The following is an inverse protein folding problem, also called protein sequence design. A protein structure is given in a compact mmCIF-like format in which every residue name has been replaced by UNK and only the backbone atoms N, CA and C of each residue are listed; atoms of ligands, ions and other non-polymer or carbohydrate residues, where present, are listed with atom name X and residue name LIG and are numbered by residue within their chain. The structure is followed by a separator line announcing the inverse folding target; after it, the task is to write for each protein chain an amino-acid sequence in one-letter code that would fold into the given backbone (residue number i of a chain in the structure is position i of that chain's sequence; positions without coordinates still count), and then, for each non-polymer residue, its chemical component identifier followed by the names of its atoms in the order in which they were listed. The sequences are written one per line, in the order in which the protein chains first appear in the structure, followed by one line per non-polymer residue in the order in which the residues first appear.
data_IF_359835698674
#
_entry.id   IF_359835698674
#
_cell.length_a   1.000
_cell.length_b   1.000
_cell.length_c   1.000
_cell.angle_alpha   90.00
_cell.angle_beta   90.00
_cell.angle_gamma   90.00
#
_symmetry.space_group_name_H-M   'P 1'
#
loop_
_entity.id
_entity.type
_entity.pdbx_description
1 polymer ?
#
# COMPACT_ATOMS: atom_id res chain seq x y z
N UNK A 1 -16.89 41.58 8.04
CA UNK A 1 -17.05 40.82 6.05
C UNK A 1 -15.67 40.04 6.71
N UNK A 2 -15.84 38.53 5.97
CA UNK A 2 -15.43 37.50 5.79
C UNK A 2 -14.59 37.65 4.87
N UNK A 3 -13.42 37.86 4.73
CA UNK A 3 -12.49 37.58 3.95
C UNK A 3 -12.40 36.08 3.86
N UNK A 4 -13.11 35.17 2.83
CA UNK A 4 -12.98 33.64 2.59
C UNK A 4 -11.46 33.50 1.50
N UNK A 5 -11.01 33.31 1.99
CA UNK A 5 -9.14 32.90 1.12
C UNK A 5 -10.14 31.87 0.45
N UNK A 6 -10.56 31.93 -0.79
CA UNK A 6 -10.43 31.29 -2.13
C UNK A 6 -9.07 30.68 -1.93
N UNK A 7 -8.50 29.44 -2.20
CA UNK A 7 -7.04 28.80 -1.58
C UNK A 7 -7.33 28.37 -2.92
N UNK A 8 -5.99 28.07 -3.06
CA UNK A 8 -5.51 26.60 -4.45
C UNK A 8 -5.79 25.56 -4.52
N UNK A 9 -6.69 25.47 -3.06
CA UNK A 9 -7.23 23.69 -2.57
C UNK A 9 -8.51 23.62 -3.84
N UNK A 10 -9.42 24.84 -2.82
CA UNK A 10 -10.58 25.05 -3.42
C UNK A 10 -10.37 25.33 -5.33
N UNK A 11 -9.47 25.56 -5.74
CA UNK A 11 -9.54 25.54 -7.11
C UNK A 11 -9.35 24.43 -7.89
N UNK A 12 -8.55 23.72 -7.12
CA UNK A 12 -7.76 22.19 -7.82
C UNK A 12 -9.55 21.58 -7.54
N UNK A 13 -10.08 21.70 -6.43
CA UNK A 13 -11.63 20.77 -6.46
C UNK A 13 -12.80 21.13 -7.09
N UNK A 14 -13.06 22.76 -7.46
CA UNK A 14 -13.63 23.02 -8.75
C UNK A 14 -13.51 22.71 -10.42
N UNK A 15 -12.37 22.74 -10.25
CA UNK A 15 -11.49 22.03 -11.62
C UNK A 15 -12.06 20.47 -11.52
N UNK A 16 -12.07 20.11 -11.29
CA UNK A 16 -12.10 18.36 -10.88
C UNK A 16 -13.49 17.69 -11.21
N UNK A 17 -14.25 19.26 -10.47
CA UNK A 17 -15.57 18.88 -10.21
C UNK A 17 -16.53 19.28 -11.75
N UNK A 18 -15.79 20.74 -12.79
CA UNK A 18 -16.06 20.51 -13.84
C UNK A 18 -15.88 19.66 -14.52
N UNK A 19 -14.63 19.24 -14.90
CA UNK A 19 -14.09 17.58 -15.64
C UNK A 19 -15.50 16.87 -15.34
N UNK A 20 -15.77 16.11 -14.12
CA UNK A 20 -16.86 15.49 -13.83
C UNK A 20 -18.25 15.53 -14.61
N UNK A 21 -18.38 16.78 -14.85
CA UNK A 21 -19.92 17.17 -14.90
C UNK A 21 -19.99 17.65 -16.18
N UNK A 22 -18.96 17.99 -17.07
CA UNK A 22 -18.87 17.70 -18.69
C UNK A 22 -18.51 16.13 -19.05
N UNK A 23 -18.39 14.94 -18.37
CA UNK A 23 -18.03 14.10 -18.65
C UNK A 23 -19.73 13.41 -18.92
N UNK A 24 -20.46 13.71 -17.87
CA UNK A 24 -21.74 13.31 -17.46
C UNK A 24 -22.27 13.92 -18.42
N UNK A 25 -22.41 14.88 -19.10
CA UNK A 25 -23.19 15.66 -20.22
C UNK A 25 -22.91 15.24 -21.82
N UNK A 26 -21.71 14.28 -21.76
CA UNK A 26 -21.22 13.40 -23.00
C UNK A 26 -20.75 14.02 -23.79
N UNK A 27 -19.88 15.40 -23.26
CA UNK A 27 -18.83 16.34 -24.09
C UNK A 27 -17.61 16.77 -23.18
N UNK A 28 -16.69 15.86 -23.15
CA UNK A 28 -15.45 15.84 -21.82
C UNK A 28 -14.56 17.08 -22.90
N UNK A 29 -14.40 17.91 -21.83
CA UNK A 29 -13.48 18.96 -21.67
C UNK A 29 -12.49 18.58 -22.30
N UNK A 30 -11.20 19.20 -23.29
CA UNK A 30 -10.09 18.79 -23.41
C UNK A 30 -8.93 19.66 -22.18
N UNK A 31 -7.89 19.35 -22.10
CA UNK A 31 -6.97 20.36 -21.23
C UNK A 31 -6.82 21.90 -21.51
N UNK A 32 -6.90 22.12 -22.72
CA UNK A 32 -7.00 23.18 -23.14
C UNK A 32 -8.42 24.15 -22.93
N UNK A 33 -9.04 23.32 -23.05
CA UNK A 33 -11.00 24.17 -22.53
C UNK A 33 -10.93 24.43 -21.18
N UNK A 34 -10.47 23.18 -20.17
CA UNK A 34 -10.46 23.37 -18.66
C UNK A 34 -10.01 24.07 -18.57
N UNK A 35 -8.22 24.73 -18.88
CA UNK A 35 -6.91 25.21 -18.64
C UNK A 35 -7.65 26.91 -18.68
N UNK A 36 -8.15 27.16 -20.33
CA UNK A 36 -8.93 28.57 -20.60
C UNK A 36 -9.81 28.88 -19.57
N UNK A 37 -11.22 27.97 -18.83
CA UNK A 37 -12.31 28.07 -18.05
C UNK A 37 -11.72 28.84 -16.65
N UNK A 38 -10.46 27.98 -16.56
CA UNK A 38 -10.10 28.42 -14.98
C UNK A 38 -9.24 29.70 -15.18
N UNK A 39 -8.61 30.32 -16.33
CA UNK A 39 -7.19 31.03 -16.54
C UNK A 39 -5.95 30.47 -15.89
N UNK A 40 -6.06 29.05 -15.94
CA UNK A 40 -4.57 28.41 -16.34
C UNK A 40 -4.05 27.92 -17.28
N UNK A 41 -2.63 27.20 -17.13
CA UNK A 41 -1.88 26.23 -18.88
C UNK A 41 -2.71 25.38 -18.93
N UNK A 42 -2.35 24.72 -20.27
CA UNK A 42 -3.06 23.38 -20.69
C UNK A 42 -2.24 22.39 -19.54
N UNK A 43 -0.97 22.17 -19.42
CA UNK A 43 -0.15 21.58 -18.41
C UNK A 43 -0.92 21.06 -17.40
N UNK A 44 -1.41 22.27 -16.61
CA UNK A 44 -2.04 22.26 -15.11
C UNK A 44 -3.24 21.28 -15.79
N UNK A 45 -4.13 21.92 -16.00
CA UNK A 45 -5.76 20.88 -16.79
C UNK A 45 -5.91 19.72 -17.03
N UNK A 46 -4.69 19.25 -17.84
CA UNK A 46 -3.79 18.00 -17.71
C UNK A 46 -3.88 17.03 -16.93
N UNK A 47 -3.25 17.79 -15.49
CA UNK A 47 -3.32 17.38 -14.24
C UNK A 47 -4.20 16.73 -13.28
N UNK A 48 -5.38 17.67 -13.62
CA UNK A 48 -6.43 17.49 -13.26
C UNK A 48 -7.34 16.64 -13.49
N UNK A 49 -7.50 16.37 -14.81
CA UNK A 49 -8.05 15.38 -15.50
C UNK A 49 -7.48 14.12 -15.58
N UNK A 50 -5.91 13.88 -15.45
CA UNK A 50 -5.60 12.62 -15.05
C UNK A 50 -5.87 12.12 -13.48
N UNK A 51 -5.83 13.41 -12.48
CA UNK A 51 -6.50 12.72 -11.50
C UNK A 51 -7.72 11.99 -11.47
N UNK A 52 -9.07 12.54 -11.66
CA UNK A 52 -9.99 12.31 -11.87
C UNK A 52 -10.21 11.28 -12.88
N UNK A 53 -9.52 10.95 -14.00
CA UNK A 53 -8.87 9.51 -14.11
C UNK A 53 -8.59 8.35 -13.21
N UNK A 54 -8.15 8.64 -12.82
CA UNK A 54 -7.20 8.07 -12.01
C UNK A 54 -8.53 7.08 -10.87
N UNK A 55 -8.92 8.38 -9.95
CA UNK A 55 -10.25 8.50 -9.18
C UNK A 55 -11.12 7.11 -9.70
N UNK A 56 -11.10 7.48 -10.63
CA UNK A 56 -12.41 6.92 -11.92
C UNK A 56 -12.09 5.37 -11.92
N UNK A 57 -10.84 4.95 -12.21
CA UNK A 57 -10.28 3.60 -12.82
C UNK A 57 -10.52 3.22 -11.31
N UNK A 58 -9.59 3.65 -10.56
CA UNK A 58 -9.98 2.81 -8.97
C UNK A 58 -11.21 2.41 -8.42
N UNK A 59 -12.22 3.04 -8.35
CA UNK A 59 -13.67 3.50 -8.64
C UNK A 59 -14.30 2.37 -9.47
N UNK A 60 -13.85 1.71 -10.62
CA UNK A 60 -14.52 1.37 -11.47
C UNK A 60 -13.93 -0.03 -11.07
N UNK A 61 -12.67 -0.09 -10.65
CA UNK A 61 -12.08 -1.70 -10.22
C UNK A 61 -12.33 -2.01 -8.79
N UNK A 62 -12.77 -1.18 -7.89
CA UNK A 62 -13.69 -1.24 -6.50
C UNK A 62 -15.36 -1.73 -6.63
N UNK A 63 -15.89 -1.28 -8.23
CA UNK A 63 -17.06 -1.58 -8.60
C UNK A 63 -17.15 -3.04 -9.47
N UNK A 64 -16.04 -3.59 -9.85
CA UNK A 64 -16.01 -4.56 -10.78
C UNK A 64 -16.20 -5.99 -9.81
N UNK A 65 -15.49 -5.71 -8.43
CA UNK A 65 -15.73 -6.59 -7.20
C UNK A 65 -16.66 -6.90 -6.97
N UNK A 66 -17.68 -7.45 -7.45
CA UNK A 66 -18.96 -7.89 -7.74
C UNK A 66 -20.02 -7.48 -6.33
N UNK A 67 -21.13 -6.94 -6.66
CA UNK A 67 -21.72 -6.70 -5.68
C UNK A 67 -23.27 -7.68 -5.68
N UNK A 68 -23.19 -8.87 -4.47
CA UNK A 68 -24.37 -9.98 -4.76
C UNK A 68 -25.38 -8.95 -4.67
N UNK A 69 -26.55 -8.46 -5.58
CA UNK A 69 -27.43 -7.73 -5.94
C UNK A 69 -28.28 -7.99 -4.75
N UNK A 70 -28.87 -6.79 -3.80
CA UNK A 70 -30.04 -7.43 -2.76
C UNK A 70 -31.93 -7.22 -3.53
N UNK A 71 -32.63 -7.72 -2.68
CA UNK A 71 -33.58 -7.22 -2.21
C UNK A 71 -34.07 -6.65 -0.89
N UNK A 72 -34.97 -5.72 -1.00
CA UNK A 72 -34.27 -4.37 0.23
C UNK A 72 -35.68 -4.81 1.31
N UNK A 73 -35.27 -5.10 2.94
CA UNK A 73 -36.14 -4.48 3.72
C UNK A 73 -35.40 -4.54 5.08
N UNK A 74 -35.52 -3.43 5.90
CA UNK A 74 -34.51 -2.81 7.00
C UNK A 74 -34.38 -3.35 8.21
N UNK A 75 -32.90 -3.67 8.40
CA UNK A 75 -32.96 -3.95 10.06
C UNK A 75 -31.01 -4.08 9.99
N UNK A 76 -30.28 -3.63 11.04
CA UNK A 76 -29.93 -2.06 11.32
C UNK A 76 -28.28 -3.07 12.41
N UNK A 77 -27.49 -2.11 11.44
CA UNK A 77 -26.39 -1.20 12.44
C UNK A 77 -25.73 -2.81 12.69
N UNK A 78 -25.50 -3.85 13.01
CA UNK A 78 -25.44 -5.40 13.46
C UNK A 78 -24.29 -5.45 12.05
N UNK A 79 -24.81 -5.36 11.16
CA UNK A 79 -23.90 -5.90 9.70
C UNK A 79 -22.68 -4.95 9.62
N UNK A 80 -23.07 -3.69 9.58
CA UNK A 80 -21.38 -2.85 9.84
C UNK A 80 -20.29 -2.99 10.98
N UNK A 81 -20.66 -3.51 12.13
CA UNK A 81 -20.15 -4.28 13.21
C UNK A 81 -19.27 -5.40 12.85
N UNK A 82 -20.12 -6.34 12.12
CA UNK A 82 -19.94 -7.63 11.47
C UNK A 82 -18.33 -7.32 10.56
N UNK A 83 -19.33 -6.52 9.34
CA UNK A 83 -18.09 -5.92 8.18
C UNK A 83 -16.51 -5.47 8.70
N UNK A 84 -17.20 -4.77 10.17
CA UNK A 84 -15.54 -4.21 10.52
C UNK A 84 -14.69 -4.78 10.93
N UNK A 85 -15.39 -5.95 11.99
CA UNK A 85 -14.72 -7.49 12.60
C UNK A 85 -13.70 -8.18 11.48
N UNK A 86 -14.67 -8.36 10.56
CA UNK A 86 -14.06 -8.87 9.03
C UNK A 86 -13.14 -8.37 8.46
N UNK A 87 -13.31 -7.10 8.05
CA UNK A 87 -11.77 -6.03 7.87
C UNK A 87 -10.82 -6.19 8.51
N UNK A 88 -11.08 -6.00 9.88
CA UNK A 88 -9.68 -6.42 10.61
C UNK A 88 -9.05 -7.66 10.96
N UNK A 89 -10.01 -8.86 10.90
CA UNK A 89 -9.26 -10.03 10.54
C UNK A 89 -8.57 -10.21 9.16
N UNK A 90 -9.55 -9.91 8.29
CA UNK A 90 -8.44 -9.80 7.20
C UNK A 90 -7.46 -9.19 6.81
N UNK A 91 -7.49 -8.19 7.33
CA UNK A 91 -6.00 -7.44 6.66
C UNK A 91 -4.85 -7.72 8.16
N UNK A 92 -5.23 -8.47 9.20
CA UNK A 92 -4.72 -9.25 10.40
C UNK A 92 -3.83 -10.53 9.14
N UNK A 93 -5.31 -11.05 8.97
CA UNK A 93 -4.36 -12.36 8.20
C UNK A 93 -3.77 -12.15 7.38
N UNK A 94 -3.68 -10.99 6.21
CA UNK A 94 -2.83 -9.77 4.98
C UNK A 94 -1.44 -10.02 5.51
N UNK A 95 -1.49 -9.14 6.54
CA UNK A 95 -0.41 -8.95 7.62
C UNK A 95 0.72 -10.30 7.58
N UNK A 96 0.03 -10.61 8.75
CA UNK A 96 0.76 -12.29 8.57
C UNK A 96 1.30 -13.12 8.20
N UNK A 97 0.31 -13.54 6.85
CA UNK A 97 0.72 -14.03 6.24
C UNK A 97 1.83 -13.57 5.43
N UNK A 98 1.96 -12.48 4.87
CA UNK A 98 3.02 -12.21 3.77
C UNK A 98 4.27 -11.87 4.76
N UNK A 99 4.20 -11.33 6.26
CA UNK A 99 5.41 -11.59 7.18
C UNK A 99 5.82 -12.79 7.14
N UNK A 100 5.46 -14.37 7.51
CA UNK A 100 5.19 -15.30 7.54
C UNK A 100 6.53 -15.36 6.35
N UNK A 101 5.51 -15.70 5.03
CA UNK A 101 6.06 -15.61 3.74
C UNK A 101 7.58 -15.05 3.28
N UNK A 102 7.75 -13.87 3.79
CA UNK A 102 8.94 -12.97 3.52
C UNK A 102 9.83 -13.86 4.13
N UNK A 103 9.87 -13.98 5.27
CA UNK A 103 10.84 -14.85 6.36
C UNK A 103 11.34 -16.31 5.76
N UNK A 104 10.10 -17.03 5.24
CA UNK A 104 10.35 -18.41 4.60
C UNK A 104 10.83 -18.41 3.47
N UNK A 105 10.73 -17.67 2.72
CA UNK A 105 11.56 -16.94 1.34
C UNK A 105 13.14 -16.84 1.54
N UNK A 106 13.28 -15.77 2.74
CA UNK A 106 14.73 -15.36 3.29
C UNK A 106 15.67 -16.81 3.44
N UNK A 107 14.88 -17.66 4.45
CA UNK A 107 15.53 -18.75 4.99
C UNK A 107 15.51 -19.55 3.96
N UNK A 108 14.31 -19.92 3.01
CA UNK A 108 14.36 -21.08 1.65
C UNK A 108 15.45 -20.82 0.70
N UNK A 109 16.02 -19.18 0.54
CA UNK A 109 17.15 -19.27 -0.36
C UNK A 109 18.36 -19.35 0.22
N UNK A 110 18.89 -19.82 1.68
CA UNK A 110 19.86 -20.30 1.65
C UNK A 110 20.06 -22.02 1.56
N UNK A 111 18.86 -22.36 1.31
CA UNK A 111 18.92 -23.71 0.45
C UNK A 111 19.13 -24.47 -0.83
N UNK A 112 19.57 -22.75 -1.97
CA UNK A 112 19.32 -23.08 -3.28
C UNK A 112 21.01 -23.31 -2.92
N UNK A 113 21.06 -24.42 -4.13
CA UNK A 113 22.38 -24.91 -4.11
C UNK A 113 23.50 -24.15 -4.67
N UNK A 114 24.48 -24.06 -4.51
CA UNK A 114 25.69 -23.06 -5.19
C UNK A 114 26.26 -24.45 -5.88
N UNK A 115 27.22 -23.50 -6.82
CA UNK A 115 27.32 -24.56 -7.73
C UNK A 115 28.55 -25.71 -7.11
N UNK A 116 28.87 -25.85 -6.06
CA UNK A 116 29.75 -26.69 -5.54
C UNK A 116 29.81 -27.75 -4.71
N UNK A 117 28.29 -27.97 -4.18
CA UNK A 117 27.65 -28.24 -3.29
C UNK A 117 27.79 -30.18 -3.45
N UNK A 118 28.34 -30.77 -2.00
CA UNK A 118 28.23 -32.67 -2.10
C UNK A 118 26.77 -33.00 -1.89
N UNK A 119 26.90 -34.37 -2.51
CA UNK A 119 25.42 -34.85 -2.40
C UNK A 119 25.05 -34.89 -1.25
N UNK A 120 23.41 -34.61 -0.32
CA UNK A 120 22.97 -34.36 0.63
C UNK A 120 23.64 -33.67 1.63
N UNK A 121 24.15 -32.47 0.75
CA UNK A 121 23.96 -30.89 1.17
C UNK A 121 22.81 -30.49 1.64
N UNK A 122 23.29 -29.48 3.40
CA UNK A 122 21.90 -28.99 4.05
C UNK A 122 22.48 -27.55 4.47
N UNK A 123 22.11 -26.39 4.40
CA UNK A 123 22.63 -25.34 5.24
C UNK A 123 22.95 -25.05 6.86
N UNK A 124 23.74 -24.93 6.99
CA UNK A 124 23.77 -24.98 8.92
C UNK A 124 22.76 -24.08 9.25
N UNK A 125 22.39 -24.08 10.70
CA UNK A 125 21.07 -23.07 11.23
C UNK A 125 21.78 -21.76 10.80
N UNK A 126 23.29 -21.35 11.37
CA UNK A 126 23.49 -19.87 11.27
C UNK A 126 23.09 -18.99 9.74
N UNK A 127 23.56 -19.27 8.60
CA UNK A 127 22.99 -18.68 7.14
C UNK A 127 21.19 -18.77 7.48
N UNK A 128 20.61 -19.74 7.75
CA UNK A 128 19.23 -19.56 8.05
C UNK A 128 18.56 -18.51 8.85
N UNK A 129 19.37 -18.15 10.06
CA UNK A 129 18.91 -16.99 11.02
C UNK A 129 19.62 -16.21 10.24
N UNK A 130 20.28 -16.17 9.84
CA UNK A 130 21.31 -14.64 9.42
C UNK A 130 19.97 -14.28 7.74
N UNK A 131 19.69 -15.00 7.27
CA UNK A 131 18.92 -14.79 6.20
C UNK A 131 17.95 -13.98 6.64
N UNK A 132 16.75 -14.95 7.93
CA UNK A 132 15.96 -14.04 8.61
C UNK A 132 16.09 -12.75 8.75
N UNK A 133 17.26 -12.35 9.71
CA UNK A 133 17.53 -10.69 10.62
C UNK A 133 16.46 -9.35 9.65
N UNK A 134 16.70 -9.85 8.25
CA UNK A 134 16.53 -8.96 7.60
C UNK A 134 15.14 -8.18 7.35
N UNK A 135 14.19 -9.09 7.53
CA UNK A 135 12.82 -8.99 7.12
C UNK A 135 12.27 -8.83 8.88
N UNK A 136 13.00 -9.19 9.94
CA UNK A 136 12.42 -9.37 11.45
C UNK A 136 12.77 -7.67 11.70
N UNK A 137 14.23 -7.54 11.21
CA UNK A 137 14.56 -6.48 11.41
C UNK A 137 13.74 -5.31 10.90
N UNK A 138 12.81 -5.45 9.90
CA UNK A 138 12.24 -4.93 9.30
C UNK A 138 10.36 -4.47 9.87
N UNK A 139 10.01 -5.41 10.69
CA UNK A 139 9.08 -5.66 11.45
C UNK A 139 9.15 -5.08 12.73
N UNK A 140 10.37 -5.28 13.39
CA UNK A 140 10.78 -4.94 14.30
C UNK A 140 10.70 -3.31 14.31
N UNK A 141 11.13 -2.34 13.41
CA UNK A 141 11.26 -0.98 13.01
C UNK A 141 9.94 -0.34 12.84
N UNK A 142 8.90 -1.33 11.88
CA UNK A 142 7.49 -0.89 12.18
C UNK A 142 6.85 -1.02 13.57
N UNK A 143 7.02 -2.44 14.48
CA UNK A 143 6.56 -2.29 15.55
C UNK A 143 7.03 -0.88 16.49
N UNK A 144 8.13 -0.70 16.64
CA UNK A 144 9.20 0.49 17.03
C UNK A 144 8.05 1.69 16.38
N UNK A 145 7.85 1.93 15.17
CA UNK A 145 7.34 3.01 14.81
C UNK A 145 5.95 3.29 15.25
N UNK A 146 4.90 2.37 15.57
CA UNK A 146 3.84 2.37 15.72
C UNK A 146 3.61 1.98 17.33
N UNK A 147 4.31 1.95 17.84
CA UNK A 147 4.33 2.09 19.85
C UNK A 147 4.98 3.03 20.04
N UNK A 148 6.47 3.52 19.97
CA UNK A 148 6.99 4.50 20.45
C UNK A 148 6.24 5.65 20.33
N UNK A 149 6.14 5.99 21.72
CA UNK A 149 5.46 8.06 21.67
C UNK A 149 6.68 8.60 21.22
N UNK A 150 7.05 8.73 20.11
CA UNK A 150 8.50 9.87 19.60
C UNK A 150 8.11 11.69 19.80
N UNK A 151 8.98 12.11 20.55
CA UNK A 151 8.68 13.55 21.07
C UNK A 151 8.66 14.31 19.62
N UNK A 152 8.37 15.71 19.89
CA UNK A 152 7.71 16.15 18.69
C UNK A 152 9.30 17.62 18.14
N UNK A 153 9.53 17.18 17.18
CA UNK A 153 10.66 18.07 16.93
C UNK A 153 11.57 17.12 15.26
N UNK A 154 12.17 18.24 14.25
CA UNK A 154 12.46 17.63 13.15
C UNK A 154 13.46 16.43 13.51
N UNK A 155 14.27 16.05 14.28
CA UNK A 155 15.90 16.19 14.76
C UNK A 155 15.28 14.74 15.07
N UNK A 156 13.92 14.49 15.56
CA UNK A 156 13.24 13.46 16.33
C UNK A 156 12.75 12.43 15.31
N UNK A 157 12.06 13.04 13.97
CA UNK A 157 11.27 12.82 13.47
C UNK A 157 12.46 12.16 12.24
N UNK A 158 13.17 12.44 12.35
CA UNK A 158 14.48 12.20 11.32
C UNK A 158 15.29 11.23 11.45
N UNK A 159 15.24 11.07 12.98
CA UNK A 159 15.75 9.47 13.30
C UNK A 159 14.68 8.73 13.43
N UNK A 160 13.36 8.50 13.38
CA UNK A 160 12.06 8.11 13.43
C UNK A 160 12.04 7.87 11.55
N UNK A 161 11.62 8.03 11.14
CA UNK A 161 11.54 7.83 9.73
C UNK A 161 13.22 7.93 8.86
N UNK A 162 13.88 8.32 8.99
CA UNK A 162 15.33 8.04 8.21
C UNK A 162 15.94 6.57 8.59
N UNK A 163 15.87 6.27 10.27
CA UNK A 163 15.81 4.91 10.53
C UNK A 163 15.41 3.95 10.13
N UNK A 164 13.76 3.99 10.10
CA UNK A 164 13.43 2.84 9.63
C UNK A 164 13.06 3.02 7.83
N UNK A 165 13.45 4.21 7.53
CA UNK A 165 13.22 3.96 5.87
C UNK A 165 14.65 3.28 5.95
N UNK A 166 15.99 3.66 6.89
CA UNK A 166 17.37 2.85 6.20
C UNK A 166 17.41 1.43 6.16
N UNK A 167 16.39 0.96 7.51
CA UNK A 167 16.07 -0.62 7.90
C UNK A 167 15.36 -1.30 6.53
N UNK A 168 13.68 -0.29 6.16
CA UNK A 168 13.06 -0.68 5.12
C UNK A 168 13.84 -0.95 4.02
N UNK A 169 14.55 0.30 3.79
CA UNK A 169 15.17 -0.15 2.32
C UNK A 169 16.35 -1.23 2.07
N UNK A 170 17.32 -1.44 2.99
CA UNK A 170 18.17 -2.75 2.92
C UNK A 170 17.43 -3.58 3.03
N UNK A 171 16.77 -3.95 4.07
CA UNK A 171 15.80 -5.21 4.36
C UNK A 171 14.67 -5.68 2.58
N UNK A 172 14.54 -4.78 1.93
CA UNK A 172 13.56 -4.44 0.59
C UNK A 172 14.47 -5.52 -0.30
N UNK A 173 16.02 -4.51 -0.03
CA UNK A 173 16.83 -4.93 -1.64
C UNK A 173 17.46 -6.25 -1.26
N UNK A 174 17.51 -7.03 -0.11
CA UNK A 174 18.38 -8.11 0.53
C UNK A 174 17.24 -9.30 -0.33
N UNK A 175 15.95 -8.91 0.84
CA UNK A 175 15.10 -9.94 0.80
C UNK A 175 13.79 -10.08 -0.87
N UNK A 176 14.21 -8.84 -1.53
CA UNK A 176 13.68 -9.60 -2.58
C UNK A 176 14.38 -9.98 -3.38
N UNK A 177 15.97 -10.05 -3.39
CA UNK A 177 16.82 -10.86 -4.19
C UNK A 177 16.79 -11.49 -3.80
N UNK A 178 16.35 -12.24 -2.55
CA UNK A 178 16.63 -13.74 -1.69
C UNK A 178 15.03 -14.31 -2.63
N UNK A 179 13.89 -13.62 -2.40
CA UNK A 179 12.67 -14.26 -3.05
C UNK A 179 12.34 -14.34 -4.73
N UNK A 180 13.23 -13.45 -5.49
CA UNK A 180 13.38 -13.38 -7.04
C UNK A 180 14.13 -14.77 -7.15
N UNK A 181 15.08 -15.15 -6.38
CA UNK A 181 16.46 -16.17 -6.61
C UNK A 181 15.36 -17.19 -6.37
N UNK A 182 14.81 -17.37 -5.53
CA UNK A 182 14.02 -18.39 -5.36
C UNK A 182 12.92 -18.94 -6.01
N UNK A 183 12.51 -18.32 -6.83
CA UNK A 183 11.30 -18.14 -7.64
C UNK A 183 12.39 -18.14 -8.88
N UNK A 184 13.32 -18.00 -9.16
CA UNK A 184 14.12 -18.02 -10.78
C UNK A 184 14.49 -19.69 -10.50
N UNK A 185 14.69 -20.57 -9.28
CA UNK A 185 15.11 -21.82 -8.89
C UNK A 185 14.14 -22.70 -8.81
N UNK A 186 12.64 -22.15 -8.77
CA UNK A 186 11.28 -23.17 -9.21
C UNK A 186 10.98 -23.08 -10.59
N UNK A 187 11.73 -22.27 -11.71
CA UNK A 187 11.76 -22.08 -12.90
C UNK A 187 10.35 -21.21 -12.92
N UNK A 188 10.19 -19.91 -12.24
CA UNK A 188 9.45 -19.15 -12.70
C UNK A 188 9.90 -18.61 -13.26
N UNK A 189 9.41 -18.11 -14.94
CA UNK A 189 9.80 -17.15 -15.82
C UNK A 189 10.59 -15.67 -15.43
N UNK A 190 11.41 -14.88 -15.76
CA UNK A 190 11.65 -13.48 -15.08
C UNK A 190 11.17 -12.55 -14.62
N UNK A 191 9.94 -12.49 -15.25
CA UNK A 191 9.08 -11.41 -15.25
C UNK A 191 8.01 -12.02 -13.72
N UNK A 192 7.80 -13.33 -13.76
CA UNK A 192 7.26 -13.73 -12.54
C UNK A 192 8.20 -13.33 -11.06
N UNK A 193 9.19 -13.95 -11.84
CA UNK A 193 10.15 -13.68 -10.13
C UNK A 193 10.66 -12.44 -9.94
N UNK A 194 10.39 -11.18 -10.98
CA UNK A 194 10.38 -9.97 -10.67
C UNK A 194 8.94 -9.43 -9.39
N UNK A 195 7.64 -10.15 -9.95
CA UNK A 195 6.79 -9.58 -9.59
C UNK A 195 6.49 -10.51 -8.08
N UNK A 196 6.87 -11.60 -8.01
CA UNK A 196 6.17 -11.72 -6.83
C UNK A 196 6.63 -11.47 -5.26
N UNK A 197 7.61 -10.89 -5.20
CA UNK A 197 7.92 -10.18 -4.29
C UNK A 197 7.00 -8.78 -4.10
N UNK A 198 6.93 -8.80 -5.24
CA UNK A 198 6.21 -7.40 -5.26
C UNK A 198 4.72 -7.28 -4.93
N UNK A 199 4.18 -8.72 -4.95
CA UNK A 199 2.92 -8.85 -4.55
C UNK A 199 2.49 -9.50 -3.49
N UNK A 200 3.88 -10.06 -2.54
CA UNK A 200 3.60 -9.94 -0.70
C UNK A 200 4.00 -8.94 -0.11
N UNK A 201 5.23 -7.92 -0.73
CA UNK A 201 5.16 -6.44 0.01
C UNK A 201 3.65 -5.98 -0.34
N UNK A 202 3.17 -5.83 -1.24
CA UNK A 202 1.63 -5.22 -1.88
C UNK A 202 0.73 -5.61 -0.92
N UNK A 203 0.68 -6.97 -0.57
CA UNK A 203 0.07 -7.55 0.67
C UNK A 203 -0.29 -6.71 1.60
N UNK A 204 1.03 -6.61 1.98
CA UNK A 204 1.28 -6.38 3.64
C UNK A 204 1.45 -4.88 4.19
N UNK A 205 1.47 -4.57 2.56
CA UNK A 205 1.67 -2.70 2.62
C UNK A 205 -0.43 -2.39 2.98
N UNK A 206 -0.98 -3.10 2.05
CA UNK A 206 -2.14 -2.61 1.94
C UNK A 206 -3.09 -2.94 3.24
N UNK A 207 -2.71 -4.25 3.65
CA UNK A 207 -3.13 -4.74 5.10
C UNK A 207 -2.43 -4.26 6.16
N UNK A 208 -1.40 -3.55 6.34
CA UNK A 208 -1.02 -2.68 7.36
C UNK A 208 -1.69 -0.80 7.46
N UNK A 209 -1.66 -0.56 6.26
CA UNK A 209 -2.44 0.67 6.15
C UNK A 209 -4.33 0.43 6.39
N UNK A 210 -4.73 -0.47 6.15
CA UNK A 210 -6.18 -0.80 6.62
C UNK A 210 -6.41 -0.73 8.37
N UNK A 211 -5.48 -1.63 8.66
CA UNK A 211 -5.09 -1.95 9.80
C UNK A 211 -4.93 -0.54 10.24
N UNK A 212 -4.41 0.19 10.32
CA UNK A 212 -3.94 1.83 10.92
C UNK A 212 -5.26 2.49 10.43
N UNK A 213 -5.57 2.57 9.46
CA UNK A 213 -6.96 3.40 9.01
C UNK A 213 -8.30 3.44 10.07
N UNK A 214 -8.39 1.50 10.13
CA UNK A 214 -9.58 1.33 10.99
C UNK A 214 -8.89 1.97 12.64
N UNK A 215 -7.63 2.00 13.06
CA UNK A 215 -7.35 2.49 14.45
C UNK A 215 -7.53 3.64 14.66
N UNK A 216 -7.51 4.57 13.66
CA UNK A 216 -7.79 6.21 13.31
C UNK A 216 -9.35 6.49 13.76
N UNK A 217 -10.45 5.29 13.40
CA UNK A 217 -11.81 5.62 13.51
C UNK A 217 -12.46 5.41 14.99
N UNK A 218 -11.67 4.13 15.71
CA UNK A 218 -11.80 3.80 16.78
C UNK A 218 -11.63 4.73 17.74
N UNK A 219 -10.60 6.21 17.65
CA UNK A 219 -10.01 6.74 18.12
C UNK A 219 -10.82 7.82 18.52
N UNK A 220 -11.33 8.27 17.22
CA UNK A 220 -12.48 9.81 16.94
C UNK A 220 -13.53 9.16 17.65
N UNK A 221 -14.23 8.08 17.01
CA UNK A 221 -15.30 7.60 18.10
C UNK A 221 -15.65 7.75 19.72
N UNK A 222 -14.38 7.60 20.45
CA UNK A 222 -14.37 7.54 22.12
C UNK A 222 -14.01 9.11 22.51
N UNK A 223 -13.78 10.02 21.42
CA UNK A 223 -13.58 11.56 22.24
C UNK A 223 -15.34 12.32 21.81
#
# INVERSE_FOLDING_TARGET
MTAVLDSGADLHERARQAYRDSRESGKPLSGQQLGEQFGRSRSWARDRIAEVRAAENVAEVAAAVVPVAATPEPEPVAEVVQTLAGGRAVAWIGFVFGSVMSVAANVLHTWLPLADMPAGWTPGVAPQIGAAVWPIGLLLSVEVLSRVPWPRGWAWSLARYGGAGTVALGSAVISYGHLRDVLLAWDYGPTGAHVGPLVLDGLMIISGFALLAMSSHDKTAKR
#
